data_IF_318684168922
#
_entry.id   IF_318684168922
#
_cell.length_a   1.000
_cell.length_b   1.000
_cell.length_c   1.000
_cell.angle_alpha   90.00
_cell.angle_beta   90.00
_cell.angle_gamma   90.00
#
_symmetry.space_group_name_H-M   'P 1'
#
loop_
_entity.id
_entity.type
_entity.pdbx_description
1 polymer ?
#
# COMPACT_ATOMS: atom_id res chain seq x y z
N UNK A 1 -9.18 -28.41 -24.60
CA UNK A 1 -9.16 -28.45 -23.40
C UNK A 1 -10.45 -27.73 -23.12
N UNK A 2 -11.28 -28.37 -22.53
CA UNK A 2 -12.57 -27.37 -21.82
C UNK A 2 -12.75 -26.59 -21.16
N UNK A 3 -12.36 -25.00 -20.89
CA UNK A 3 -12.36 -24.18 -19.67
C UNK A 3 -13.62 -24.43 -18.94
N UNK A 4 -13.44 -24.70 -17.76
CA UNK A 4 -14.45 -24.90 -16.95
C UNK A 4 -14.82 -23.40 -16.80
N UNK A 5 -16.85 -22.63 -16.80
CA UNK A 5 -16.40 -21.04 -16.33
C UNK A 5 -16.34 -21.40 -15.13
N UNK A 6 -15.41 -19.93 -14.59
CA UNK A 6 -15.21 -19.92 -13.38
C UNK A 6 -16.06 -19.29 -12.99
N UNK A 7 -16.18 -19.48 -11.41
CA UNK A 7 -18.01 -18.80 -10.74
C UNK A 7 -17.63 -17.60 -10.71
N UNK A 8 -18.00 -16.62 -10.88
CA UNK A 8 -18.12 -15.42 -10.57
C UNK A 8 -18.34 -14.78 -8.94
N UNK A 9 -16.94 -14.38 -8.90
CA UNK A 9 -16.90 -13.98 -7.09
C UNK A 9 -17.14 -12.44 -7.04
N UNK A 10 -18.20 -12.55 -6.33
CA UNK A 10 -19.18 -11.19 -6.03
C UNK A 10 -17.47 -10.33 -4.88
N UNK A 11 -17.41 -8.91 -5.60
CA UNK A 11 -15.83 -8.28 -5.04
C UNK A 11 -16.22 -7.31 -3.84
N UNK A 12 -17.43 -7.40 -3.55
CA UNK A 12 -18.04 -7.29 -2.25
C UNK A 12 -17.75 -8.08 -1.28
N UNK A 13 -18.13 -9.19 -1.09
CA UNK A 13 -18.15 -10.46 -0.56
C UNK A 13 -16.39 -11.00 -0.53
N UNK A 14 -15.97 -10.76 -1.31
CA UNK A 14 -14.76 -11.20 -1.37
C UNK A 14 -13.46 -9.67 -0.44
N UNK A 15 -14.03 -9.28 -0.61
CA UNK A 15 -13.31 -8.07 0.11
C UNK A 15 -13.87 -7.78 1.47
N UNK A 16 -14.77 -8.15 1.71
CA UNK A 16 -15.30 -8.90 3.49
C UNK A 16 -14.41 -9.45 3.78
N UNK A 17 -14.37 -10.79 2.81
CA UNK A 17 -14.04 -11.85 3.83
C UNK A 17 -12.18 -11.69 3.89
N UNK A 18 -11.28 -10.75 3.10
CA UNK A 18 -10.27 -10.76 3.27
C UNK A 18 -10.37 -9.68 4.31
N UNK A 19 -10.99 -8.49 4.96
CA UNK A 19 -11.10 -7.75 5.48
C UNK A 19 -11.07 -8.38 6.95
N UNK A 20 -11.80 -9.76 7.19
CA UNK A 20 -11.49 -10.23 8.88
C UNK A 20 -10.01 -10.95 8.78
N UNK A 21 -9.39 -10.92 8.43
CA UNK A 21 -7.99 -11.24 9.12
C UNK A 21 -6.98 -9.86 9.28
N UNK A 22 -6.95 -9.87 10.47
CA UNK A 22 -6.17 -8.48 11.26
C UNK A 22 -4.60 -8.41 10.74
N UNK A 23 -4.37 -7.12 10.30
CA UNK A 23 -2.91 -6.74 10.00
C UNK A 23 -2.72 -5.33 10.77
N UNK A 24 -1.67 -4.96 10.52
CA UNK A 24 -1.27 -3.83 11.08
C UNK A 24 -1.25 -2.68 9.77
N UNK A 25 -1.39 -1.43 9.86
CA UNK A 25 -0.97 -0.09 9.16
C UNK A 25 -0.12 0.24 8.68
N UNK A 26 0.31 0.22 7.30
CA UNK A 26 1.64 1.26 7.26
C UNK A 26 1.90 2.15 6.03
N UNK A 27 2.26 2.65 5.92
CA UNK A 27 2.57 4.01 4.66
C UNK A 27 3.74 3.75 3.99
N UNK A 28 3.63 3.26 3.14
CA UNK A 28 4.59 2.72 2.18
C UNK A 28 4.68 4.07 1.53
N UNK A 29 6.27 4.78 1.14
CA UNK A 29 7.08 5.54 0.54
C UNK A 29 8.07 5.41 -0.81
N UNK A 30 7.83 6.25 -1.29
CA UNK A 30 8.87 6.54 -2.80
C UNK A 30 9.19 7.76 -2.97
N UNK A 31 10.13 7.84 -3.94
CA UNK A 31 9.98 9.50 -4.82
C UNK A 31 9.86 8.77 -6.39
N UNK A 32 8.70 10.11 -6.63
CA UNK A 32 8.93 9.86 -8.38
C UNK A 32 10.44 10.42 -8.99
N UNK A 33 9.90 10.45 -10.32
CA UNK A 33 11.55 10.72 -11.10
C UNK A 33 11.76 12.13 -11.15
N UNK A 34 11.34 12.97 -10.67
CA UNK A 34 11.53 14.29 -10.16
C UNK A 34 11.79 14.52 -8.68
N UNK A 35 11.75 13.62 -8.05
CA UNK A 35 12.15 13.29 -6.71
C UNK A 35 11.34 14.06 -5.54
N UNK A 36 9.83 14.03 -6.05
CA UNK A 36 8.75 14.19 -5.51
C UNK A 36 8.59 13.04 -4.43
N UNK A 37 7.71 13.23 -3.30
CA UNK A 37 7.94 11.93 -2.15
C UNK A 37 6.29 11.66 -2.75
N UNK A 38 6.02 10.49 -2.84
CA UNK A 38 4.65 9.89 -2.98
C UNK A 38 4.71 8.62 -1.72
N UNK A 39 3.56 8.52 -1.62
CA UNK A 39 2.88 7.62 -0.41
C UNK A 39 1.87 7.26 -0.15
N UNK A 40 1.57 6.10 0.06
CA UNK A 40 0.12 5.43 0.48
C UNK A 40 -0.19 4.35 1.36
N UNK A 41 -1.51 4.95 1.67
CA UNK A 41 -1.60 3.76 3.01
C UNK A 41 -1.76 2.24 2.71
N UNK A 42 -1.11 0.92 3.25
CA UNK A 42 -1.05 0.02 3.17
C UNK A 42 -1.08 -1.30 4.19
N UNK A 43 -2.40 -2.18 3.47
CA UNK A 43 -2.47 -3.19 5.19
C UNK A 43 -2.16 -4.44 4.82
N UNK A 44 -1.71 -4.60 3.03
CA UNK A 44 -1.16 -5.80 2.69
C UNK A 44 0.79 -6.08 2.98
N UNK A 45 0.85 -5.53 3.94
CA UNK A 45 2.48 -5.73 4.16
C UNK A 45 2.35 -7.35 4.88
N UNK A 46 3.75 -8.13 4.54
CA UNK A 46 4.17 -9.31 4.58
C UNK A 46 5.45 -9.24 4.84
N UNK A 47 6.50 -9.66 5.66
CA UNK A 47 7.38 -10.38 5.86
C UNK A 47 7.68 -11.46 5.01
N UNK A 48 9.05 -11.43 4.50
CA UNK A 48 9.31 -12.77 3.39
C UNK A 48 10.29 -13.59 3.84
N UNK A 49 10.98 -13.23 3.85
CA UNK A 49 12.47 -14.01 3.93
C UNK A 49 13.66 -12.89 5.18
N UNK A 50 13.93 -13.86 5.59
CA UNK A 50 15.09 -13.01 6.73
C UNK A 50 16.85 -12.84 6.22
N UNK A 51 17.13 -14.09 5.44
CA UNK A 51 18.07 -14.10 4.10
C UNK A 51 17.62 -14.84 3.05
N UNK A 52 18.00 -13.68 2.52
CA UNK A 52 17.87 -12.44 2.14
C UNK A 52 16.95 -11.86 2.91
N UNK A 53 17.00 -10.16 3.37
CA UNK A 53 15.56 -9.87 4.02
C UNK A 53 14.95 -9.44 2.96
N UNK A 54 13.52 -10.04 2.78
CA UNK A 54 12.55 -9.66 1.76
C UNK A 54 11.68 -9.79 2.93
N UNK A 55 10.57 -8.16 2.22
CA UNK A 55 9.40 -7.95 2.85
C UNK A 55 8.43 -7.50 1.16
N UNK A 56 6.96 -7.85 1.40
CA UNK A 56 6.54 -7.64 -0.02
C UNK A 56 4.99 -6.43 0.80
N UNK A 57 4.98 -6.16 -0.54
CA UNK A 57 3.49 -4.87 -0.28
C UNK A 57 3.17 -5.41 -1.74
N UNK A 58 1.41 -5.24 -1.45
CA UNK A 58 0.66 -5.25 -2.83
C UNK A 58 0.08 -3.85 -3.18
N UNK A 59 0.68 -2.83 -4.25
CA UNK A 59 0.59 -1.12 -4.69
C UNK A 59 -0.64 -2.08 -5.65
N UNK A 60 -2.13 -1.26 -6.11
CA UNK A 60 -3.27 -1.43 -6.95
C UNK A 60 -2.71 -0.63 -8.11
N UNK A 61 -3.16 -1.01 -9.25
CA UNK A 61 -2.50 -0.60 -10.60
C UNK A 61 -3.33 0.84 -10.87
N UNK A 62 -4.12 0.97 -10.37
CA UNK A 62 -5.55 2.05 -10.43
C UNK A 62 -4.63 3.49 -9.08
N UNK A 63 -3.58 3.05 -8.05
CA UNK A 63 -3.33 3.83 -7.34
C UNK A 63 -2.66 5.01 -8.28
N UNK A 64 -3.01 6.42 -7.85
CA UNK A 64 -2.29 7.66 -8.01
C UNK A 64 -0.82 7.70 -7.76
N UNK A 65 -0.23 6.63 -7.04
CA UNK A 65 1.01 6.61 -6.87
C UNK A 65 1.74 4.98 -7.42
N UNK A 66 1.35 4.29 -8.16
CA UNK A 66 1.68 3.36 -8.54
C UNK A 66 2.65 3.11 -9.64
N UNK A 67 2.03 4.64 -10.61
CA UNK A 67 3.75 5.15 -11.75
C UNK A 67 4.82 5.21 -10.75
N UNK A 68 4.91 6.31 -9.75
CA UNK A 68 6.27 6.09 -8.78
C UNK A 68 6.71 5.16 -8.63
N UNK A 69 5.95 3.87 -7.91
CA UNK A 69 6.73 2.98 -7.05
C UNK A 69 6.62 1.75 -8.37
N UNK A 70 6.44 1.86 -9.49
CA UNK A 70 7.01 1.11 -10.53
C UNK A 70 7.74 1.46 -11.34
N UNK A 71 8.21 2.72 -11.15
CA UNK A 71 9.57 3.32 -11.72
C UNK A 71 10.61 3.42 -10.80
N UNK A 72 10.44 3.87 -9.43
CA UNK A 72 11.72 4.05 -8.41
C UNK A 72 12.49 2.66 -8.06
N UNK A 73 13.35 2.58 -7.96
CA UNK A 73 14.41 1.67 -7.34
C UNK A 73 14.62 1.02 -5.68
N UNK A 74 13.68 2.02 -5.21
CA UNK A 74 13.76 2.34 -3.29
C UNK A 74 12.26 2.51 -3.32
N UNK A 75 12.01 1.80 -1.98
CA UNK A 75 11.03 2.69 -1.31
C UNK A 75 10.98 2.34 0.36
N UNK A 76 10.36 3.31 1.05
CA UNK A 76 10.32 2.57 2.31
C UNK A 76 9.05 2.25 3.17
N UNK A 77 8.92 1.48 4.34
CA UNK A 77 7.73 0.80 5.02
C UNK A 77 7.63 1.86 6.37
N UNK A 78 7.12 2.28 6.70
CA UNK A 78 6.09 3.02 8.06
C UNK A 78 5.57 2.03 8.80
N UNK A 79 5.63 1.58 9.94
CA UNK A 79 4.61 0.72 10.73
C UNK A 79 4.06 2.16 11.38
N UNK A 80 2.75 2.10 11.03
CA UNK A 80 2.28 3.03 12.00
C UNK A 80 1.76 2.53 13.41
N UNK A 81 2.20 3.28 14.52
CA UNK A 81 1.42 3.71 16.03
C UNK A 81 -0.21 3.27 16.23
N UNK A 82 -0.61 3.63 17.09
CA UNK A 82 -2.08 3.51 16.95
C UNK A 82 -2.88 4.73 16.92
N UNK A 83 -2.06 5.87 17.34
CA UNK A 83 -1.90 7.18 17.50
C UNK A 83 -2.21 7.96 16.47
N UNK A 84 -1.61 7.35 15.66
CA UNK A 84 -1.17 7.78 13.79
C UNK A 84 -2.41 7.15 12.64
N UNK A 85 -3.81 7.36 13.35
CA UNK A 85 -4.90 7.05 12.59
C UNK A 85 -5.00 8.68 11.43
N UNK A 86 -4.89 9.59 12.19
CA UNK A 86 -4.69 10.68 11.67
C UNK A 86 -4.04 10.56 10.01
N UNK A 87 -2.34 10.06 9.41
CA UNK A 87 -1.33 10.03 8.85
C UNK A 87 -2.06 9.02 8.07
N UNK A 88 -2.44 7.46 8.74
CA UNK A 88 -2.98 6.60 7.82
C UNK A 88 -4.72 7.52 7.15
N UNK A 89 -5.10 7.79 7.15
CA UNK A 89 -5.84 8.64 6.73
C UNK A 89 -5.28 9.80 5.70
N UNK A 90 -4.68 10.62 6.08
CA UNK A 90 -4.06 11.10 5.06
C UNK A 90 -3.70 10.66 3.62
N UNK A 91 -2.52 9.06 4.18
CA UNK A 91 -2.06 8.56 2.77
C UNK A 91 -2.96 7.79 2.12
N UNK A 92 -4.19 7.16 3.07
CA UNK A 92 -5.10 6.07 2.34
C UNK A 92 -6.59 7.50 1.07
N UNK A 93 -6.05 8.87 1.29
CA UNK A 93 -7.42 9.93 0.60
C UNK A 93 -6.83 10.45 -1.01
N UNK A 94 -7.50 10.47 -1.14
CA UNK A 94 -6.83 11.19 -3.26
C UNK A 94 -6.30 12.73 -2.76
N UNK A 95 -5.79 13.46 -1.84
CA UNK A 95 -5.16 14.16 -1.56
C UNK A 95 -4.13 14.75 -2.46
N UNK A 96 -3.76 15.47 -2.72
CA UNK A 96 -2.60 16.44 -3.54
C UNK A 96 -1.57 15.95 -2.81
N UNK A 97 -1.40 16.89 -1.55
CA UNK A 97 -0.59 17.13 -0.81
C UNK A 97 -0.77 16.44 0.16
N UNK A 98 0.30 15.13 0.24
CA UNK A 98 0.12 14.02 1.19
C UNK A 98 0.92 14.22 2.43
N UNK A 99 2.25 14.62 2.32
CA UNK A 99 3.11 14.99 3.08
C UNK A 99 3.61 16.54 3.31
N UNK A 100 2.66 17.74 2.85
CA UNK A 100 2.55 18.69 3.81
C UNK A 100 2.20 19.01 4.99
N UNK A 101 0.94 18.31 5.15
CA UNK A 101 0.70 18.11 6.43
C UNK A 101 1.85 17.52 7.56
N UNK A 102 2.35 16.56 7.12
CA UNK A 102 2.87 15.07 8.17
C UNK A 102 4.80 15.45 7.80
N UNK A 103 4.67 15.55 9.33
CA UNK A 103 6.40 15.43 9.64
C UNK A 103 6.93 14.57 9.03
N UNK A 104 8.01 14.43 8.28
CA UNK A 104 8.73 13.67 7.20
C UNK A 104 10.23 14.04 7.19
N UNK A 105 11.43 13.24 6.97
CA UNK A 105 12.58 13.90 6.69
C UNK A 105 13.14 13.61 5.00
#
# INVERSE_FOLDING_TARGET
MLTTPQPTIDPIALRRAFGTFVTGVTVITTRDADGTPRGMTANSFTSVSLDPPLLLVCVGKAAASYAAFNASDSFAVNLLHEGQTDVSAVFASKAHDKFGSISHD
#
